data_IF_205885712660
#
_entry.id   IF_205885712660
#
_cell.length_a   1.000
_cell.length_b   1.000
_cell.length_c   1.000
_cell.angle_alpha   90.00
_cell.angle_beta   90.00
_cell.angle_gamma   90.00
#
_symmetry.space_group_name_H-M   'P 1'
#
loop_
_entity.id
_entity.type
_entity.pdbx_description
1 polymer ?
#
# COMPACT_ATOMS: atom_id res chain seq x y z
N UNK A 1 42.24 31.25 22.73
CA UNK A 1 42.83 29.98 22.82
C UNK A 1 41.53 29.74 23.75
N UNK A 2 40.67 29.00 23.19
CA UNK A 2 39.66 28.23 24.21
C UNK A 2 39.31 27.31 22.93
N UNK A 3 40.04 25.87 23.31
CA UNK A 3 39.94 24.70 22.74
C UNK A 3 38.67 24.14 23.15
N UNK A 4 37.65 23.83 21.73
CA UNK A 4 36.34 23.23 22.02
C UNK A 4 37.06 21.62 21.66
N UNK A 5 36.75 20.89 22.56
CA UNK A 5 36.89 19.36 22.46
C UNK A 5 35.81 18.84 21.64
N UNK A 6 36.08 18.14 20.77
CA UNK A 6 35.43 17.51 19.91
C UNK A 6 35.51 16.24 20.31
N UNK A 7 33.90 15.79 20.96
CA UNK A 7 33.71 14.59 21.16
C UNK A 7 32.96 13.96 20.38
N UNK A 8 34.20 12.94 20.42
CA UNK A 8 33.96 11.34 19.34
C UNK A 8 32.88 10.98 19.82
N UNK A 9 31.76 10.91 19.08
CA UNK A 9 30.61 10.22 19.24
C UNK A 9 30.67 8.84 18.96
N UNK A 10 30.87 7.93 19.98
CA UNK A 10 30.80 6.31 19.79
C UNK A 10 30.21 5.86 18.94
N UNK A 11 30.32 5.25 17.76
CA UNK A 11 29.43 4.44 17.19
C UNK A 11 28.49 3.89 17.49
N UNK A 12 27.04 4.04 17.51
CA UNK A 12 25.95 3.36 17.98
C UNK A 12 26.23 1.80 17.95
N UNK A 13 25.86 0.98 19.05
CA UNK A 13 25.96 -0.60 18.48
C UNK A 13 25.39 -0.91 17.70
N UNK A 14 25.91 -1.27 16.46
CA UNK A 14 25.46 -2.44 15.19
C UNK A 14 24.27 -3.46 15.83
N UNK A 15 22.75 -2.75 15.32
CA UNK A 15 22.13 -3.35 15.81
C UNK A 15 22.11 -4.78 15.01
N UNK A 16 21.97 -5.69 15.65
CA UNK A 16 22.19 -7.18 15.08
C UNK A 16 21.01 -7.45 14.34
N UNK A 17 21.70 -8.36 12.93
CA UNK A 17 20.36 -8.88 12.40
C UNK A 17 18.76 -8.75 13.38
N UNK A 18 17.51 -8.37 12.49
CA UNK A 18 16.29 -8.70 13.24
C UNK A 18 15.99 -10.16 13.12
N UNK A 19 16.40 -10.45 14.80
CA UNK A 19 15.42 -12.09 15.09
C UNK A 19 13.83 -12.13 14.40
N UNK A 20 14.18 -12.87 13.61
CA UNK A 20 12.41 -12.94 13.39
C UNK A 20 12.23 -14.11 13.34
N UNK A 21 10.90 -14.85 13.75
CA UNK A 21 10.54 -16.15 14.70
C UNK A 21 9.24 -16.39 13.42
N UNK A 22 8.78 -17.70 12.81
CA UNK A 22 7.21 -17.48 12.19
C UNK A 22 6.93 -18.74 12.86
N UNK A 23 5.86 -19.43 12.76
CA UNK A 23 4.92 -19.97 13.36
C UNK A 23 3.88 -20.46 12.49
N UNK A 24 3.23 -21.48 12.01
CA UNK A 24 1.89 -21.53 11.04
C UNK A 24 0.99 -22.32 11.87
N UNK A 25 -0.13 -22.07 12.73
CA UNK A 25 -0.82 -22.27 13.53
C UNK A 25 -2.00 -23.80 12.89
N UNK A 26 -2.56 -24.47 13.31
CA UNK A 26 -3.06 -25.73 13.08
C UNK A 26 -4.34 -24.89 12.22
N UNK A 27 -5.05 -24.10 11.83
CA UNK A 27 -5.59 -23.60 11.32
C UNK A 27 -5.61 -23.13 9.79
N UNK A 28 -3.96 -23.09 10.01
CA UNK A 28 -3.18 -22.34 8.81
C UNK A 28 -2.80 -20.84 8.70
N UNK A 29 -3.60 -20.13 9.93
CA UNK A 29 -2.95 -18.80 10.25
C UNK A 29 -1.34 -18.26 10.37
N UNK A 30 -0.42 -17.94 9.37
CA UNK A 30 0.48 -17.61 9.91
C UNK A 30 1.35 -16.32 10.61
N UNK A 31 1.94 -16.95 11.74
CA UNK A 31 2.50 -15.76 12.63
C UNK A 31 3.86 -15.53 12.35
N UNK A 32 4.55 -14.33 12.33
CA UNK A 32 6.02 -13.65 12.66
C UNK A 32 5.77 -12.82 14.04
N UNK A 33 6.81 -12.99 14.44
CA UNK A 33 6.94 -12.14 15.61
C UNK A 33 8.67 -11.10 15.71
N UNK A 34 8.74 -10.15 16.39
CA UNK A 34 10.01 -9.70 16.81
C UNK A 34 10.22 -9.30 18.41
N UNK A 35 10.88 -9.52 19.08
CA UNK A 35 10.44 -9.27 20.50
C UNK A 35 11.97 -7.94 20.69
N UNK A 36 11.97 -6.71 20.91
CA UNK A 36 11.82 -5.74 21.13
C UNK A 36 11.78 -5.12 22.39
N UNK A 37 12.39 -5.08 23.19
CA UNK A 37 13.32 -4.57 25.38
C UNK A 37 13.13 -3.12 24.98
N UNK A 38 13.41 -2.77 24.07
CA UNK A 38 13.69 -1.18 23.71
C UNK A 38 12.48 -0.11 24.06
N UNK A 39 11.48 -1.13 23.90
CA UNK A 39 9.74 -0.21 23.86
C UNK A 39 8.66 -0.92 24.67
N UNK A 40 8.15 -0.13 25.71
CA UNK A 40 7.29 -0.40 26.00
C UNK A 40 5.40 -1.26 25.33
N UNK A 41 5.74 -0.56 24.02
CA UNK A 41 4.54 -0.71 23.19
C UNK A 41 4.68 -2.26 22.29
N UNK A 42 3.66 -2.49 22.33
CA UNK A 42 3.43 -3.90 21.30
C UNK A 42 2.45 -3.33 20.01
N UNK A 43 2.98 -3.67 18.90
CA UNK A 43 2.01 -3.64 17.98
C UNK A 43 1.88 -4.93 16.85
N UNK A 44 0.52 -5.47 17.15
CA UNK A 44 0.55 -6.66 15.99
C UNK A 44 -0.26 -5.73 14.74
N UNK A 45 -0.04 -6.54 13.71
CA UNK A 45 -0.78 -6.22 12.43
C UNK A 45 -1.01 -7.59 11.99
N UNK A 46 -3.03 -7.97 11.81
CA UNK A 46 -3.06 -8.47 10.81
C UNK A 46 -3.36 -8.50 9.23
N UNK A 47 -2.83 -9.18 8.30
CA UNK A 47 -3.06 -8.52 7.03
C UNK A 47 -3.98 -10.00 6.62
N UNK A 48 -4.66 -9.58 6.00
CA UNK A 48 -5.78 -10.78 5.00
C UNK A 48 -5.39 -10.27 3.57
N UNK A 49 -5.49 -11.50 2.70
CA UNK A 49 -5.30 -11.53 0.93
C UNK A 49 -7.05 -11.71 1.04
N UNK A 50 -7.54 -10.43 1.11
CA UNK A 50 -8.60 -9.87 0.77
C UNK A 50 -8.86 -8.52 0.10
N UNK A 51 -9.50 -7.87 -0.72
CA UNK A 51 -9.90 -6.49 -0.67
C UNK A 51 -10.95 -6.52 -1.90
N UNK A 52 -10.62 -4.99 -2.46
CA UNK A 52 -11.28 -4.52 -3.72
C UNK A 52 -11.34 -5.19 -5.05
N UNK A 53 -10.60 -5.95 -4.85
CA UNK A 53 -10.68 -6.84 -6.23
C UNK A 53 -11.37 -8.09 -6.27
N UNK A 54 -11.91 -8.71 -4.90
CA UNK A 54 -12.77 -9.67 -5.12
C UNK A 54 -14.36 -8.81 -4.75
N UNK A 55 -14.32 -7.72 -4.72
CA UNK A 55 -15.84 -6.98 -5.16
C UNK A 55 -16.26 -7.42 -6.63
N UNK A 56 -18.17 -7.60 -6.80
CA UNK A 56 -18.44 -7.55 -7.77
C UNK A 56 -18.55 -6.36 -8.41
N UNK A 57 -18.60 -6.66 -9.73
CA UNK A 57 -18.37 -4.94 -10.43
C UNK A 57 -19.61 -4.07 -10.14
N UNK A 58 -21.02 -4.49 -9.50
CA UNK A 58 -22.36 -3.94 -9.01
C UNK A 58 -22.85 -3.56 -7.78
N UNK A 59 -21.06 -3.71 -7.13
CA UNK A 59 -21.37 -3.75 -5.59
C UNK A 59 -20.22 -3.18 -5.53
N UNK A 60 -19.25 -2.88 -6.01
CA UNK A 60 -17.81 -2.14 -5.38
C UNK A 60 -17.98 -1.44 -4.83
N UNK A 61 -16.95 -2.06 -3.43
CA UNK A 61 -17.07 -0.81 -2.07
C UNK A 61 -17.65 -1.96 -1.29
N UNK A 62 -17.86 -3.21 -1.48
CA UNK A 62 -18.18 -4.11 -0.38
C UNK A 62 -16.87 -4.15 0.50
N UNK A 63 -15.38 -4.69 -0.24
CA UNK A 63 -15.06 -4.98 0.90
C UNK A 63 -14.32 -3.77 1.52
N UNK A 64 -14.67 -2.31 1.21
CA UNK A 64 -14.25 -1.43 1.96
C UNK A 64 -15.18 -1.08 2.97
N UNK A 65 -16.63 -0.82 2.54
CA UNK A 65 -17.48 -1.00 3.69
C UNK A 65 -17.35 -2.24 4.91
N UNK A 66 -17.10 -3.29 4.62
CA UNK A 66 -16.53 -4.99 5.05
C UNK A 66 -15.40 -4.16 6.66
N UNK A 67 -14.32 -3.76 5.97
CA UNK A 67 -13.22 -3.17 6.49
C UNK A 67 -13.87 -2.19 7.70
N UNK A 68 -14.59 -1.16 7.08
CA UNK A 68 -14.90 -0.09 8.18
C UNK A 68 -15.81 -0.32 8.79
N UNK A 69 -16.83 -1.64 9.20
CA UNK A 69 -17.54 -2.49 9.81
C UNK A 69 -16.98 -3.21 10.96
N UNK A 70 -15.74 -3.49 10.65
CA UNK A 70 -15.30 -4.68 11.67
C UNK A 70 -15.09 -3.94 12.90
N UNK A 71 -14.86 -2.34 13.19
CA UNK A 71 -14.91 -2.07 14.43
C UNK A 71 -16.16 -1.36 15.00
N UNK A 72 -17.53 -2.04 13.95
CA UNK A 72 -19.05 -1.12 14.41
C UNK A 72 -20.04 -1.71 15.41
N UNK A 73 -18.94 -3.23 15.76
CA UNK A 73 -19.88 -3.98 16.38
C UNK A 73 -19.58 -5.40 16.44
N UNK A 74 -19.90 -6.53 17.35
CA UNK A 74 -19.03 -7.80 17.44
C UNK A 74 -19.73 -8.36 18.06
N UNK A 75 -19.39 -10.07 18.30
CA UNK A 75 -20.72 -10.82 19.05
C UNK A 75 -20.51 -10.09 20.56
N UNK A 76 -19.58 -9.58 20.85
CA UNK A 76 -19.18 -9.34 22.61
C UNK A 76 -19.44 -8.13 23.12
N UNK A 77 -19.27 -7.53 21.95
CA UNK A 77 -19.43 -5.90 22.57
C UNK A 77 -20.04 -5.15 21.37
N UNK A 78 -21.16 -4.03 21.80
CA UNK A 78 -21.55 -3.10 20.58
C UNK A 78 -20.62 -1.89 20.26
N UNK A 79 -20.42 -0.70 19.26
CA UNK A 79 -19.25 -0.45 18.87
C UNK A 79 -19.17 1.10 19.81
N UNK A 80 -19.67 1.38 21.01
CA UNK A 80 -19.54 1.96 21.93
C UNK A 80 -19.07 1.27 23.26
N UNK A 81 -19.31 0.12 23.23
CA UNK A 81 -18.30 -0.72 24.38
C UNK A 81 -17.31 -0.97 23.50
N UNK A 82 -16.61 -1.23 22.56
CA UNK A 82 -15.89 -1.66 21.83
C UNK A 82 -14.88 -0.21 22.12
N UNK A 83 -15.11 0.70 21.91
CA UNK A 83 -14.28 2.33 22.04
C UNK A 83 -14.24 1.94 23.31
N UNK A 84 -15.40 2.28 24.20
CA UNK A 84 -14.53 2.36 25.80
C UNK A 84 -13.81 1.56 26.18
N UNK A 85 -13.75 0.38 25.90
CA UNK A 85 -12.96 -0.53 26.38
C UNK A 85 -10.88 -0.30 25.67
N UNK A 86 -11.50 -0.13 24.49
CA UNK A 86 -9.87 0.29 23.82
C UNK A 86 -9.50 1.27 24.53
N UNK A 87 -10.44 2.83 24.37
CA UNK A 87 -10.00 3.76 25.21
C UNK A 87 -9.22 3.65 26.61
N UNK A 88 -10.15 2.95 27.21
CA UNK A 88 -9.80 3.01 29.02
C UNK A 88 -8.80 2.71 28.91
N UNK A 89 -7.87 1.30 28.34
CA UNK A 89 -6.87 0.36 28.00
C UNK A 89 -5.99 1.31 27.28
N UNK A 90 -5.89 2.16 26.75
CA UNK A 90 -5.18 2.82 25.84
C UNK A 90 -4.82 2.35 24.21
N UNK A 91 -5.23 1.28 24.01
CA UNK A 91 -5.36 -0.24 22.82
C UNK A 91 -6.22 0.80 21.28
N UNK A 92 -5.27 1.24 20.17
CA UNK A 92 -5.43 1.51 19.56
C UNK A 92 -5.63 0.16 18.22
N UNK A 93 -7.03 0.96 17.72
CA UNK A 93 -7.55 0.02 16.58
C UNK A 93 -7.69 0.50 15.27
N UNK A 94 -6.68 -0.23 14.35
CA UNK A 94 -7.10 0.52 12.65
C UNK A 94 -7.56 -0.45 11.79
N UNK A 95 -8.29 -0.12 10.86
CA UNK A 95 -8.73 -0.98 9.86
C UNK A 95 -8.91 -0.38 8.47
N UNK A 96 -7.49 -0.88 7.47
CA UNK A 96 -7.45 -0.11 6.08
C UNK A 96 -7.75 -1.47 5.25
N UNK A 97 -8.61 -0.96 3.69
CA UNK A 97 -8.23 -1.84 2.61
C UNK A 97 -7.76 -1.28 1.71
N UNK A 98 -7.12 -2.11 0.83
CA UNK A 98 -6.62 -1.63 -0.43
C UNK A 98 -7.33 -2.77 -1.64
N UNK A 99 -6.37 -2.91 -2.91
CA UNK A 99 -7.01 -3.25 -3.59
C UNK A 99 -6.68 -4.80 -3.23
N UNK A 100 -5.88 -5.46 -2.82
CA UNK A 100 -5.78 -6.91 -2.52
C UNK A 100 -5.29 -7.36 -1.39
N UNK A 101 -5.36 -6.81 -0.11
CA UNK A 101 -5.09 -6.76 1.17
C UNK A 101 -6.58 -5.82 1.91
N UNK A 102 -6.34 -6.62 3.22
CA UNK A 102 -7.34 -6.08 4.48
C UNK A 102 -6.38 -6.19 5.64
N UNK A 103 -6.13 -5.00 6.10
CA UNK A 103 -5.10 -4.49 7.28
C UNK A 103 -6.06 -4.12 8.39
N UNK A 104 -5.65 -5.21 9.85
CA UNK A 104 -6.00 -4.34 10.96
C UNK A 104 -4.69 -4.55 11.64
N UNK A 105 -4.59 -3.38 12.32
CA UNK A 105 -3.31 -3.04 12.86
C UNK A 105 -3.90 -2.64 14.58
N UNK A 106 -3.29 -3.34 15.63
CA UNK A 106 -3.60 -3.47 17.30
C UNK A 106 -2.35 -2.45 17.75
N UNK A 107 -2.38 -1.30 18.11
CA UNK A 107 -1.29 -1.42 19.30
C UNK A 107 -1.82 -0.81 20.52
N UNK A 108 -0.84 -1.58 21.82
CA UNK A 108 -1.38 -1.64 23.13
C UNK A 108 -0.07 -1.26 24.04
N UNK A 109 -0.02 -1.10 25.14
CA UNK A 109 1.28 -1.45 26.39
C UNK A 109 1.39 -3.33 26.10
N UNK A 110 2.40 -3.26 26.46
CA UNK A 110 3.13 -4.80 27.09
C UNK A 110 2.19 -5.23 27.94
N UNK A 111 2.01 -4.68 28.86
CA UNK A 111 1.09 -5.21 30.41
C UNK A 111 -0.50 -5.78 29.52
N UNK A 112 -0.98 -4.77 28.20
CA UNK A 112 -2.75 -5.05 27.77
C UNK A 112 -2.59 -6.27 26.51
N UNK A 113 -1.32 -6.61 26.35
CA UNK A 113 -0.99 -7.29 25.19
C UNK A 113 -2.41 -8.44 24.55
N UNK A 114 -2.23 -9.53 26.38
CA UNK A 114 -3.88 -9.98 26.28
C UNK A 114 -5.43 -9.59 25.95
N UNK A 115 -5.44 -8.51 25.91
CA UNK A 115 -6.23 -7.43 25.69
C UNK A 115 -6.47 -7.11 24.28
N UNK A 116 -5.18 -6.80 23.67
CA UNK A 116 -4.78 -6.40 22.21
C UNK A 116 -4.91 -7.31 21.43
N UNK A 117 -4.52 -8.42 21.68
CA UNK A 117 -4.96 -10.04 20.92
C UNK A 117 -6.23 -10.30 21.08
N UNK A 118 -7.16 -10.24 22.01
CA UNK A 118 -8.73 -10.49 22.00
C UNK A 118 -9.15 -9.86 21.30
N UNK A 119 -9.11 -8.29 21.26
CA UNK A 119 -9.56 -7.06 20.18
C UNK A 119 -9.27 -7.89 19.16
N UNK A 120 -7.87 -7.77 18.59
CA UNK A 120 -7.35 -8.04 17.25
C UNK A 120 -8.52 -9.60 16.66
N UNK A 121 -8.44 -10.37 17.83
CA UNK A 121 -9.74 -11.65 17.39
C UNK A 121 -10.45 -11.82 16.89
N UNK A 122 -11.69 -10.80 18.02
CA UNK A 122 -13.16 -10.75 18.13
C UNK A 122 -13.57 -9.74 16.79
N UNK A 123 -12.65 -8.52 16.24
CA UNK A 123 -12.68 -7.87 14.98
C UNK A 123 -12.67 -8.42 13.57
N UNK A 124 -11.99 -9.47 13.82
CA UNK A 124 -11.50 -10.05 12.27
C UNK A 124 -12.32 -11.33 12.38
N UNK A 125 -12.82 -12.00 13.02
CA UNK A 125 -13.69 -12.93 13.75
C UNK A 125 -15.07 -12.68 13.53
N UNK A 126 -15.48 -11.76 14.58
CA UNK A 126 -16.88 -11.83 14.97
C UNK A 126 -17.86 -10.53 15.16
N UNK A 127 -17.46 -10.15 13.58
CA UNK A 127 -18.26 -8.59 13.72
C UNK A 127 -19.65 -8.94 13.12
N UNK A 128 -20.36 -7.94 13.66
CA UNK A 128 -22.12 -8.41 13.44
C UNK A 128 -22.63 -7.45 12.38
N UNK A 129 -22.05 -6.52 12.03
CA UNK A 129 -22.55 -5.23 10.76
C UNK A 129 -23.84 -5.17 11.17
N UNK A 130 -24.17 -4.66 12.38
CA UNK A 130 -25.32 -3.35 12.87
C UNK A 130 -25.97 -2.51 11.73
N UNK A 131 -27.35 -2.60 11.07
CA UNK A 131 -27.12 -1.93 10.27
C UNK A 131 -27.11 -0.61 9.95
N UNK A 132 -28.27 -0.18 11.14
CA UNK A 132 -27.81 1.59 11.62
C UNK A 132 -26.42 2.07 12.19
N UNK A 133 -25.28 0.97 12.00
CA UNK A 133 -24.04 1.41 11.91
C UNK A 133 -23.24 1.54 10.04
N UNK A 134 -24.06 0.60 9.41
CA UNK A 134 -23.77 0.11 8.06
C UNK A 134 -24.22 1.97 7.51
N UNK A 135 -25.83 1.97 7.53
CA UNK A 135 -25.31 3.41 7.37
C UNK A 135 -24.91 5.06 7.57
N UNK A 136 -24.69 4.64 8.81
CA UNK A 136 -23.76 6.22 9.44
C UNK A 136 -22.19 5.63 8.69
N UNK A 137 -21.22 4.26 8.48
CA UNK A 137 -20.52 4.21 7.39
C UNK A 137 -20.83 4.41 5.93
N UNK A 138 -21.83 4.17 5.34
CA UNK A 138 -22.20 4.38 3.92
C UNK A 138 -21.97 5.99 3.72
N UNK A 139 -22.89 6.69 4.96
CA UNK A 139 -23.09 8.19 4.93
C UNK A 139 -21.92 9.08 4.74
N UNK A 140 -20.71 8.61 5.45
CA UNK A 140 -18.82 8.91 5.45
C UNK A 140 -18.82 8.73 4.02
N UNK A 141 -19.08 7.43 4.04
CA UNK A 141 -17.55 6.61 2.47
C UNK A 141 -18.59 7.65 1.09
N UNK A 142 -20.27 7.85 0.96
CA UNK A 142 -20.87 8.60 0.03
C UNK A 142 -20.48 9.93 -0.04
N UNK A 143 -19.94 10.69 1.13
CA UNK A 143 -19.49 11.90 1.24
C UNK A 143 -18.02 12.32 0.76
N UNK A 144 -17.32 11.32 1.23
CA UNK A 144 -16.17 11.18 0.79
C UNK A 144 -15.93 10.51 -0.96
N UNK A 145 -16.69 10.02 -1.39
CA UNK A 145 -16.60 9.90 -2.77
C UNK A 145 -16.86 10.95 -3.53
N UNK A 146 -17.95 11.62 -2.87
CA UNK A 146 -18.38 13.06 -4.05
C UNK A 146 -17.82 14.31 -3.64
N UNK A 147 -16.75 14.21 -2.37
CA UNK A 147 -15.38 14.88 -2.38
C UNK A 147 -14.48 14.51 -3.46
N UNK A 148 -13.96 13.44 -3.08
CA UNK A 148 -13.07 12.87 -4.57
C UNK A 148 -13.50 12.79 -5.92
N UNK A 149 -14.96 12.95 -6.15
CA UNK A 149 -15.35 13.12 -7.53
C UNK A 149 -14.80 14.78 -7.78
N UNK A 150 -14.86 15.96 -7.33
CA UNK A 150 -14.66 17.30 -7.16
C UNK A 150 -13.15 17.22 -7.01
N UNK A 151 -12.60 16.37 -6.53
CA UNK A 151 -10.76 16.77 -6.53
C UNK A 151 -9.72 15.96 -7.78
N UNK A 152 -9.24 17.07 -8.49
CA UNK A 152 -8.78 16.32 -9.67
C UNK A 152 -7.86 15.90 -9.81
N UNK A 153 -6.84 15.82 -8.68
CA UNK A 153 -5.99 14.33 -8.46
C UNK A 153 -6.80 12.83 -8.38
N UNK A 154 -7.85 13.11 -7.77
CA UNK A 154 -8.62 11.83 -7.28
C UNK A 154 -9.42 11.24 -8.65
N UNK A 155 -10.10 11.66 -9.65
CA UNK A 155 -10.53 12.20 -10.79
C UNK A 155 -9.54 11.96 -12.00
N UNK A 156 -8.18 12.27 -12.02
CA UNK A 156 -7.22 11.83 -12.92
C UNK A 156 -6.48 10.38 -12.26
N UNK A 157 -6.78 9.74 -11.55
CA UNK A 157 -6.03 8.64 -10.92
C UNK A 157 -6.71 7.84 -11.56
N UNK A 158 -8.58 7.86 -10.93
CA UNK A 158 -9.83 7.30 -11.48
C UNK A 158 -9.61 7.31 -12.97
N UNK A 159 -9.52 7.88 -13.50
CA UNK A 159 -9.58 7.90 -15.17
C UNK A 159 -8.42 7.58 -16.13
N UNK A 160 -7.09 7.57 -15.26
CA UNK A 160 -6.31 7.04 -15.60
C UNK A 160 -6.33 5.25 -15.37
N UNK A 161 -6.58 4.92 -14.30
CA UNK A 161 -7.19 3.40 -14.17
C UNK A 161 -8.11 2.83 -15.18
N UNK A 162 -8.79 3.81 -15.66
CA UNK A 162 -10.35 3.05 -16.61
C UNK A 162 -9.43 3.31 -17.82
N UNK A 163 -8.21 4.05 -17.95
CA UNK A 163 -7.97 3.61 -19.34
C UNK A 163 -6.51 2.63 -19.89
N UNK A 164 -5.66 2.87 -18.46
CA UNK A 164 -4.95 1.47 -18.28
C UNK A 164 -5.11 0.31 -18.03
N UNK A 165 -6.44 -0.52 -17.76
CA UNK A 165 -6.93 -1.67 -17.40
C UNK A 165 -7.92 -1.79 -18.50
N UNK A 166 -8.46 -3.25 -18.98
CA UNK A 166 -9.08 -3.70 -19.45
C UNK A 166 -10.73 -3.18 -18.54
N UNK A 167 -11.65 -3.33 -19.00
CA UNK A 167 -13.01 -3.00 -18.38
C UNK A 167 -13.46 -4.36 -17.46
N UNK A 168 -13.10 -5.50 -17.69
CA UNK A 168 -13.51 -6.51 -17.09
C UNK A 168 -12.08 -6.50 -15.25
N UNK A 169 -11.11 -6.18 -16.04
CA UNK A 169 -9.97 -6.05 -14.56
C UNK A 169 -10.21 -5.08 -13.57
N UNK A 170 -10.07 -6.63 -12.46
CA UNK A 170 -10.18 -5.73 -10.79
C UNK A 170 -9.66 -4.54 -10.60
N UNK A 171 -8.47 -4.13 -11.24
CA UNK A 171 -7.53 -2.72 -10.87
C UNK A 171 -8.28 -1.73 -11.75
N UNK A 172 -8.94 -1.78 -12.42
CA UNK A 172 -9.99 -0.74 -13.19
C UNK A 172 -10.25 0.58 -12.00
N UNK A 173 -11.23 -0.88 -11.12
CA UNK A 173 -11.91 -0.04 -10.21
C UNK A 173 -11.81 0.39 -9.31
N UNK A 174 -12.52 1.25 -8.34
CA UNK A 174 -11.95 1.95 -7.18
C UNK A 174 -13.00 0.92 -6.05
N UNK A 175 -11.48 0.79 -4.87
CA UNK A 175 -12.05 0.14 -3.76
C UNK A 175 -12.68 0.88 -2.79
N UNK A 176 -13.00 1.76 -2.75
CA UNK A 176 -13.81 2.77 -2.19
C UNK A 176 -15.63 2.42 -2.89
N UNK A 177 -15.64 1.92 -4.24
CA UNK A 177 -16.49 2.08 -4.68
C UNK A 177 -17.05 2.91 -5.74
N UNK A 178 -18.22 3.36 -6.10
CA UNK A 178 -19.19 4.38 -6.09
C UNK A 178 -20.07 4.98 -5.96
N UNK A 179 -20.45 6.15 -6.19
CA UNK A 179 -22.16 6.75 -5.41
C UNK A 179 -22.77 5.84 -6.06
N UNK A 180 -22.78 5.15 -7.13
CA UNK A 180 -23.94 4.37 -7.68
C UNK A 180 -24.03 2.88 -7.44
N UNK A 181 -23.02 2.37 -6.48
CA UNK A 181 -22.80 1.13 -6.39
C UNK A 181 -22.76 1.09 -5.06
N UNK A 182 -22.23 1.99 -4.01
CA UNK A 182 -22.23 1.53 -2.64
C UNK A 182 -23.56 1.33 -1.58
N UNK A 183 -24.58 2.22 -2.38
CA UNK A 183 -26.17 2.45 -2.05
C UNK A 183 -26.82 0.93 -2.31
N UNK A 184 -26.11 0.36 -2.67
CA UNK A 184 -26.61 -1.26 -2.98
C UNK A 184 -26.29 -2.67 -2.19
N UNK A 185 -25.01 -1.71 -1.83
CA UNK A 185 -24.39 -2.99 -0.55
C UNK A 185 -25.47 -2.93 0.75
N UNK A 186 -25.52 -4.17 0.85
CA UNK A 186 -26.76 -4.54 2.02
C UNK A 186 -25.70 -5.13 3.33
N UNK A 187 -26.46 -5.37 4.62
CA UNK A 187 -25.90 -6.40 5.32
C UNK A 187 -25.49 -7.66 5.08
N UNK A 188 -26.48 -8.39 4.15
CA UNK A 188 -26.52 -9.48 4.02
C UNK A 188 -25.01 -9.39 2.48
N UNK A 189 -24.35 -8.62 1.98
CA UNK A 189 -23.29 -8.71 1.12
C UNK A 189 -21.91 -8.47 2.35
N UNK A 190 -22.08 -7.68 3.31
CA UNK A 190 -20.96 -7.83 4.39
C UNK A 190 -20.87 -9.38 4.82
N UNK A 191 -21.97 -9.65 5.42
CA UNK A 191 -21.75 -11.06 6.12
C UNK A 191 -20.83 -12.23 4.73
N UNK A 192 -21.77 -12.46 4.38
CA UNK A 192 -21.37 -13.20 2.91
C UNK A 192 -19.62 -12.93 2.63
N UNK A 193 -19.09 -11.75 1.99
CA UNK A 193 -17.87 -11.60 2.07
C UNK A 193 -17.24 -11.66 3.35
N UNK A 194 -17.42 -11.52 4.60
CA UNK A 194 -16.69 -11.64 5.33
C UNK A 194 -16.51 -12.90 5.77
N UNK A 195 -17.98 -14.08 5.74
CA UNK A 195 -17.39 -15.71 5.69
C UNK A 195 -16.70 -15.74 4.34
N UNK A 196 -17.03 -14.99 3.20
CA UNK A 196 -16.07 -16.22 2.28
C UNK A 196 -14.46 -15.71 2.25
N UNK A 197 -13.83 -14.34 2.68
CA UNK A 197 -12.67 -13.76 2.63
C UNK A 197 -11.97 -13.79 3.75
N UNK A 198 -12.16 -13.73 5.29
CA UNK A 198 -11.90 -13.54 6.42
C UNK A 198 -11.62 -15.03 6.74
N UNK A 199 -10.34 -15.46 6.44
CA UNK A 199 -10.03 -17.00 6.77
C UNK A 199 -8.67 -16.73 7.33
N UNK A 200 -8.38 -17.91 7.97
CA UNK A 200 -7.18 -17.83 8.86
C UNK A 200 -6.03 -18.24 7.85
N UNK A 201 -6.59 -19.10 6.94
CA UNK A 201 -5.51 -19.56 5.62
C UNK A 201 -4.90 -18.37 4.71
N UNK A 202 -5.42 -17.19 4.77
CA UNK A 202 -5.31 -16.45 3.97
C UNK A 202 -4.60 -15.25 4.83
N UNK A 203 -4.90 -15.52 6.26
CA UNK A 203 -4.11 -14.41 7.50
C UNK A 203 -2.81 -14.39 7.85
N UNK A 204 -2.17 -13.59 7.69
CA UNK A 204 -0.73 -13.49 8.42
C UNK A 204 -0.85 -12.21 9.76
N UNK A 205 -0.30 -12.71 10.82
CA UNK A 205 -0.01 -11.62 11.62
C UNK A 205 1.30 -11.51 12.18
N UNK A 206 1.44 -10.46 11.94
CA UNK A 206 2.54 -9.98 12.43
C UNK A 206 2.79 -9.08 14.03
N UNK A 207 3.85 -9.71 14.66
CA UNK A 207 3.62 -8.69 16.50
C UNK A 207 5.32 -8.53 16.49
N UNK A 208 5.40 -7.23 17.09
CA UNK A 208 6.80 -6.76 17.41
C UNK A 208 6.42 -5.94 18.55
N UNK A 209 7.06 -5.72 19.86
CA UNK A 209 7.20 -4.91 20.71
C UNK A 209 8.20 -5.93 21.87
N UNK A 210 7.53 -5.43 23.14
CA UNK A 210 8.44 -6.05 24.50
C UNK A 210 7.38 -7.32 24.80
N UNK A 211 7.73 -8.48 23.91
CA UNK A 211 6.68 -9.50 24.22
C UNK A 211 7.94 -10.91 24.30
N UNK A 212 8.13 -11.54 24.48
CA UNK A 212 8.60 -13.13 24.31
C UNK A 212 7.38 -13.72 23.08
N UNK A 213 8.30 -13.73 21.97
CA UNK A 213 7.45 -14.41 20.89
C UNK A 213 7.00 -15.74 21.09
N UNK A 214 7.19 -16.33 21.89
CA UNK A 214 6.50 -17.82 21.66
C UNK A 214 5.53 -17.53 22.23
N UNK A 215 5.39 -16.50 23.84
CA UNK A 215 4.42 -16.18 24.89
C UNK A 215 3.39 -15.47 23.45
N UNK A 216 3.47 -14.61 23.05
CA UNK A 216 3.15 -13.92 21.89
C UNK A 216 1.92 -14.71 21.31
N UNK A 217 2.71 -15.26 20.39
CA UNK A 217 2.18 -16.75 19.13
C UNK A 217 1.18 -17.67 20.26
N UNK A 218 1.44 -18.15 21.41
CA UNK A 218 0.77 -18.81 22.43
C UNK A 218 -0.59 -18.11 22.35
N UNK A 219 -0.43 -16.91 22.67
CA UNK A 219 -1.72 -16.14 23.12
C UNK A 219 -2.80 -15.66 22.00
N UNK A 220 -1.81 -15.71 20.81
CA UNK A 220 -2.28 -15.40 19.08
C UNK A 220 -3.15 -16.74 19.08
N UNK A 221 -2.39 -18.04 19.14
CA UNK A 221 -3.30 -19.44 18.54
C UNK A 221 -4.53 -19.49 19.48
N UNK A 222 -4.12 -19.27 20.68
CA UNK A 222 -5.82 -19.21 21.91
C UNK A 222 -6.91 -18.61 21.53
N UNK A 223 -6.51 -17.33 20.89
CA UNK A 223 -7.55 -16.07 20.83
C UNK A 223 -8.32 -16.52 19.23
N UNK A 224 -7.32 -17.11 18.34
CA UNK A 224 -7.76 -17.69 16.52
C UNK A 224 -8.24 -19.13 16.91
N UNK A 225 -7.75 -19.89 17.63
CA UNK A 225 -8.17 -21.32 17.87
C UNK A 225 -9.34 -21.81 17.15
N UNK A 226 -10.67 -21.63 17.51
CA UNK A 226 -11.64 -21.51 16.69
C UNK A 226 -12.10 -20.61 15.60
N UNK A 227 -11.06 -19.76 14.65
CA UNK A 227 -11.41 -19.31 13.98
C UNK A 227 -11.08 -20.44 12.36
N UNK A 228 -12.21 -20.89 11.85
CA UNK A 228 -12.63 -21.78 10.64
C UNK A 228 -13.25 -20.88 9.49
N UNK A 229 -12.48 -21.37 8.39
CA UNK A 229 -13.29 -21.29 7.39
C UNK A 229 -13.97 -22.26 6.69
N UNK A 230 -15.33 -22.09 5.95
CA UNK A 230 -15.85 -22.67 5.17
C UNK A 230 -15.53 -22.97 3.75
N UNK A 231 -16.09 -24.28 3.19
CA UNK A 231 -15.74 -24.00 1.73
C UNK A 231 -14.33 -24.13 1.21
N UNK A 232 -14.50 -23.29 -0.40
CA UNK A 232 -12.80 -23.57 -0.77
C UNK A 232 -12.35 -21.68 -1.04
N UNK A 233 -11.09 -21.36 -0.43
CA UNK A 233 -11.17 -20.14 -0.55
C UNK A 233 -10.94 -19.42 -2.15
N UNK A 234 -11.76 -17.92 -2.15
CA UNK A 234 -11.54 -17.39 -3.19
C UNK A 234 -10.34 -17.30 -3.98
N UNK A 235 -10.34 -17.40 -4.92
CA UNK A 235 -9.28 -16.94 -6.41
C UNK A 235 -8.69 -15.17 -5.81
N UNK A 236 -7.17 -15.04 -5.58
CA UNK A 236 -7.20 -13.71 -5.54
C UNK A 236 -5.99 -13.37 -6.22
N UNK A 237 -5.62 -14.20 -6.92
CA UNK A 237 -4.69 -14.13 -8.80
C UNK A 237 -5.63 -12.98 -9.39
N UNK A 238 -4.92 -11.96 -9.37
CA UNK A 238 -4.98 -10.93 -10.56
C UNK A 238 -4.15 -11.01 -11.61
N UNK A 239 -5.11 -11.06 -12.95
CA UNK A 239 -4.31 -11.41 -14.31
C UNK A 239 -3.45 -10.26 -14.45
N UNK A 240 -2.44 -10.35 -15.52
CA UNK A 240 -1.53 -9.72 -15.97
C UNK A 240 -2.33 -8.67 -17.15
N UNK A 241 -2.60 -7.44 -17.26
CA UNK A 241 -3.03 -6.41 -18.02
C UNK A 241 -1.92 -6.46 -19.04
N UNK A 242 -2.36 -6.45 -20.15
CA UNK A 242 -1.76 -6.12 -21.51
C UNK A 242 -1.66 -4.50 -21.54
N UNK A 243 -0.43 -4.01 -21.67
CA UNK A 243 -0.23 -2.79 -21.80
C UNK A 243 -1.23 -1.80 -22.61
N UNK A 244 -2.04 -0.81 -22.90
CA UNK A 244 -2.63 0.23 -23.79
C UNK A 244 -2.08 -0.15 -25.30
N UNK A 245 -2.78 -0.28 -26.31
CA UNK A 245 -2.78 -0.71 -27.56
C UNK A 245 -2.69 0.88 -28.37
N UNK A 246 -1.04 1.66 -28.06
CA UNK A 246 -1.13 3.40 -28.09
C UNK A 246 -1.28 4.22 -27.17
N UNK A 247 -1.59 4.81 -27.43
CA UNK A 247 -2.03 6.57 -26.65
C UNK A 247 -3.30 6.62 -26.47
N UNK A 248 -3.63 5.85 -25.28
CA UNK A 248 -4.94 6.97 -24.64
C UNK A 248 -5.10 8.02 -24.00
N UNK A 249 -5.97 8.15 -24.25
CA UNK A 249 -6.39 10.05 -23.24
C UNK A 249 -6.93 10.14 -23.53
N UNK A 250 -7.53 10.94 -22.03
CA UNK A 250 -8.93 11.43 -21.83
C UNK A 250 -8.91 12.76 -20.76
N UNK A 251 -9.45 13.48 -20.79
CA UNK A 251 -9.87 14.70 -20.62
C UNK A 251 -11.16 15.04 -19.46
N UNK A 252 -10.90 15.23 -18.49
CA UNK A 252 -11.89 15.28 -17.55
C UNK A 252 -11.92 17.07 -16.81
N UNK A 253 -13.35 17.54 -17.38
CA UNK A 253 -13.09 18.76 -17.02
C UNK A 253 -13.94 19.13 -15.64
N UNK A 254 -13.49 19.69 -14.52
CA UNK A 254 -13.81 20.13 -13.44
C UNK A 254 -14.09 21.42 -13.33
N UNK A 255 -15.15 22.13 -13.67
CA UNK A 255 -15.41 24.20 -13.38
C UNK A 255 -14.70 24.27 -12.13
N UNK A 256 -14.34 25.75 -12.40
CA UNK A 256 -14.27 26.11 -10.87
C UNK A 256 -12.89 25.78 -9.97
N UNK A 257 -12.02 24.58 -11.27
CA UNK A 257 -10.49 24.37 -10.80
C UNK A 257 -9.12 25.68 -11.27
N UNK A 258 -8.47 25.51 -10.67
CA UNK A 258 -7.16 26.52 -11.11
C UNK A 258 -5.94 25.30 -11.83
N UNK A 259 -6.39 24.49 -11.06
CA UNK A 259 -5.15 23.26 -11.37
C UNK A 259 -5.49 22.07 -11.92
N UNK A 260 -4.56 21.58 -12.86
CA UNK A 260 -4.84 20.50 -13.98
C UNK A 260 -4.32 19.12 -13.14
N UNK A 261 -4.45 18.33 -13.09
CA UNK A 261 -3.91 17.33 -12.21
C UNK A 261 -3.85 16.31 -13.60
N UNK A 262 -2.76 14.71 -13.77
CA UNK A 262 -2.81 14.76 -14.83
C UNK A 262 -1.80 13.50 -14.11
N UNK A 263 -2.34 11.88 -14.57
CA UNK A 263 -1.43 11.18 -14.72
C UNK A 263 -1.06 10.22 -16.06
N UNK A 264 -0.07 9.57 -16.22
CA UNK A 264 0.63 9.28 -17.36
C UNK A 264 1.44 7.53 -16.92
N UNK A 265 0.80 6.64 -17.38
CA UNK A 265 1.47 5.42 -17.07
C UNK A 265 0.34 3.99 -17.96
N UNK A 266 1.23 2.95 -16.94
CA UNK A 266 0.49 1.86 -17.92
C UNK A 266 0.74 0.57 -16.78
N UNK A 267 0.66 -0.73 -17.14
CA UNK A 267 0.52 -1.89 -16.06
C UNK A 267 1.58 -2.26 -16.28
N UNK A 268 2.47 -2.50 -15.44
CA UNK A 268 3.90 -2.85 -15.20
C UNK A 268 4.09 -4.34 -14.09
N UNK A 269 4.76 -4.59 -13.13
CA UNK A 269 5.18 -5.45 -12.88
C UNK A 269 4.38 -5.89 -11.38
N UNK A 270 4.12 -6.86 -10.84
CA UNK A 270 3.79 -7.47 -9.37
C UNK A 270 5.65 -7.49 -9.17
N UNK A 271 5.51 -7.32 -7.18
CA UNK A 271 6.25 -7.48 -6.30
C UNK A 271 7.54 -8.44 -6.18
N UNK A 272 6.72 -9.62 -6.96
CA UNK A 272 7.37 -11.09 -7.19
C UNK A 272 8.12 -11.34 -8.28
N UNK A 273 8.18 -10.41 -9.29
CA UNK A 273 8.45 -10.33 -10.53
C UNK A 273 9.86 -10.32 -10.28
N UNK A 274 11.05 -10.69 -11.29
CA UNK A 274 12.16 -10.63 -11.20
C UNK A 274 12.37 -9.46 -11.53
N UNK A 275 12.24 -8.70 -12.07
CA UNK A 275 12.72 -7.48 -12.84
C UNK A 275 12.11 -6.22 -11.97
N UNK A 276 11.18 -6.67 -10.52
CA UNK A 276 11.18 -5.41 -9.44
C UNK A 276 12.05 -4.46 -9.43
N UNK A 277 12.90 -5.11 -8.71
CA UNK A 277 14.04 -4.34 -8.03
C UNK A 277 15.18 -3.51 -9.00
N UNK A 278 14.96 -4.07 -10.12
CA UNK A 278 15.85 -2.74 -10.90
C UNK A 278 14.78 -1.79 -11.66
N UNK A 279 13.65 -2.21 -11.66
CA UNK A 279 12.59 -1.67 -12.14
C UNK A 279 12.09 -0.32 -11.14
N UNK A 280 12.35 -0.82 -10.25
CA UNK A 280 12.26 0.09 -8.75
C UNK A 280 13.09 0.90 -8.20
N UNK A 281 14.63 0.58 -8.54
CA UNK A 281 15.42 1.66 -8.38
C UNK A 281 15.16 2.48 -9.82
N UNK A 282 15.18 1.68 -10.91
CA UNK A 282 14.63 2.78 -12.15
C UNK A 282 14.03 3.93 -11.64
N UNK A 283 12.32 3.58 -11.03
CA UNK A 283 11.68 4.52 -10.71
C UNK A 283 11.82 5.17 -9.40
N UNK A 284 13.09 4.86 -8.76
CA UNK A 284 13.79 5.95 -7.73
C UNK A 284 14.19 7.04 -8.85
N UNK A 285 14.99 6.57 -9.47
CA UNK A 285 15.90 7.85 -10.19
C UNK A 285 15.44 8.37 -10.96
N UNK A 286 14.04 7.91 -11.70
CA UNK A 286 13.18 8.77 -12.26
C UNK A 286 12.59 9.73 -11.63
N UNK A 287 11.54 9.67 -10.53
CA UNK A 287 10.64 10.05 -10.12
C UNK A 287 10.24 10.10 -8.56
N UNK A 288 10.54 8.72 -8.43
CA UNK A 288 9.96 8.71 -6.48
C UNK A 288 10.75 9.40 -6.09
N UNK A 289 11.75 9.67 -6.02
CA UNK A 289 12.23 10.93 -4.93
C UNK A 289 11.66 12.50 -5.05
N UNK A 290 10.59 12.49 -5.84
CA UNK A 290 10.14 13.72 -6.07
C UNK A 290 11.01 14.71 -6.65
N UNK A 291 11.52 15.80 -5.77
CA UNK A 291 12.21 16.90 -6.51
C UNK A 291 13.77 16.46 -6.78
N UNK A 292 14.20 15.07 -6.17
CA UNK A 292 15.20 14.51 -6.69
C UNK A 292 15.13 13.99 -7.54
N UNK A 293 14.22 13.38 -8.06
CA UNK A 293 13.99 12.67 -9.06
C UNK A 293 14.16 13.16 -10.65
N UNK A 294 14.64 12.47 -11.59
CA UNK A 294 14.49 13.39 -13.14
C UNK A 294 13.60 14.21 -13.51
N UNK A 295 12.39 13.64 -12.94
CA UNK A 295 10.79 14.15 -13.05
C UNK A 295 10.55 15.46 -12.58
N UNK A 296 11.41 15.05 -11.28
CA UNK A 296 10.77 15.97 -10.49
C UNK A 296 11.82 17.34 -10.86
N UNK A 297 13.21 17.32 -10.93
CA UNK A 297 14.24 18.27 -11.07
C UNK A 297 13.80 19.00 -12.72
N UNK A 298 13.15 17.92 -13.85
CA UNK A 298 12.91 18.76 -15.02
C UNK A 298 11.92 19.55 -14.98
N UNK A 299 10.26 18.74 -14.81
CA UNK A 299 9.10 19.08 -14.63
C UNK A 299 8.59 20.90 -13.93
N UNK A 300 9.48 20.28 -12.47
CA UNK A 300 9.33 21.46 -11.85
C UNK A 300 10.55 22.24 -11.50
N UNK A 301 11.43 21.94 -10.89
CA UNK A 301 12.67 22.79 -11.06
C UNK A 301 13.23 23.72 -11.88
N UNK A 302 13.68 23.02 -13.21
CA UNK A 302 13.85 23.58 -14.36
C UNK A 302 13.03 24.56 -15.35
N UNK A 303 11.70 24.10 -15.22
CA UNK A 303 11.01 24.15 -15.82
C UNK A 303 9.64 25.27 -15.74
N UNK A 304 9.63 25.01 -14.05
CA UNK A 304 8.72 25.85 -13.26
C UNK A 304 7.35 25.34 -13.64
N UNK A 305 7.02 24.15 -14.24
CA UNK A 305 5.48 23.57 -14.71
C UNK A 305 4.46 23.44 -13.84
N UNK A 306 5.28 22.64 -12.44
CA UNK A 306 4.24 21.73 -11.73
C UNK A 306 4.70 22.32 -10.42
N UNK A 307 3.38 22.24 -9.70
CA UNK A 307 3.70 22.09 -8.09
C UNK A 307 3.95 21.33 -7.21
N UNK A 308 3.93 19.70 -7.81
CA UNK A 308 4.71 18.58 -7.58
C UNK A 308 4.31 17.49 -9.14
N UNK A 309 5.60 16.87 -8.98
CA UNK A 309 5.84 15.80 -10.17
C UNK A 309 6.37 14.62 -9.39
N UNK A 310 6.21 13.82 -9.42
CA UNK A 310 6.80 12.05 -9.50
C UNK A 310 6.13 10.65 -9.83
N UNK A 311 7.40 9.98 -9.81
CA UNK A 311 6.27 8.71 -10.25
C UNK A 311 6.67 7.64 -9.22
N UNK A 312 6.01 6.74 -9.69
CA UNK A 312 5.06 5.63 -8.71
C UNK A 312 5.37 3.81 -9.68
N UNK A 313 5.93 2.69 -9.29
CA UNK A 313 5.63 1.82 -9.40
C UNK A 313 4.78 1.23 -7.93
N UNK A 314 3.66 0.45 -8.36
CA UNK A 314 2.93 -0.39 -7.69
C UNK A 314 3.37 -1.75 -7.77
N UNK A 315 4.13 -2.41 -6.89
CA UNK A 315 4.63 -3.34 -6.62
C UNK A 315 3.20 -4.20 -5.79
N UNK A 316 2.37 -4.73 -6.16
CA UNK A 316 1.51 -5.77 -5.25
C UNK A 316 1.36 -7.09 -5.18
N UNK A 317 0.63 -8.07 -5.06
CA UNK A 317 0.32 -9.54 -4.88
C UNK A 317 0.29 -9.53 -6.10
N UNK A 318 -0.39 -8.65 -7.29
CA UNK A 318 -0.57 -9.13 -9.06
C UNK A 318 -0.06 -8.16 -9.22
N UNK A 319 0.11 -7.92 -10.77
CA UNK A 319 0.96 -6.70 -11.38
C UNK A 319 0.14 -5.41 -11.64
N UNK A 320 0.81 -4.37 -10.11
CA UNK A 320 0.28 -3.00 -10.60
C UNK A 320 0.60 -2.44 -11.80
N UNK A 321 0.62 -0.92 -11.78
CA UNK A 321 0.76 0.12 -12.70
C UNK A 321 2.12 0.81 -12.32
N UNK A 322 2.98 0.94 -13.26
CA UNK A 322 3.78 2.29 -13.27
C UNK A 322 2.91 3.68 -13.48
N UNK A 323 3.42 5.10 -12.70
CA UNK A 323 2.65 5.84 -13.30
C UNK A 323 3.61 7.10 -12.51
N UNK A 324 3.14 8.02 -13.36
CA UNK A 324 4.19 9.48 -13.24
C UNK A 324 2.49 10.29 -13.17
N UNK A 325 2.73 11.60 -11.93
CA UNK A 325 1.57 12.47 -11.31
C UNK A 325 2.53 13.44 -11.53
N UNK A 326 1.82 14.79 -12.07
CA UNK A 326 1.64 15.91 -11.81
C UNK A 326 0.52 17.15 -11.55
N UNK A 327 0.54 18.24 -10.96
CA UNK A 327 0.04 18.65 -10.88
C UNK A 327 0.14 20.48 -11.21
N UNK A 328 -0.11 20.62 -12.40
CA UNK A 328 0.15 22.01 -13.20
C UNK A 328 -0.99 22.44 -13.37
N UNK A 329 -0.48 24.21 -13.58
CA UNK A 329 -1.20 25.20 -14.40
C UNK A 329 -1.66 24.59 -15.61
N UNK A 330 -3.19 24.86 -16.24
CA UNK A 330 -3.79 23.78 -16.99
C UNK A 330 -2.59 24.51 -18.52
N UNK A 331 -2.87 25.64 -18.61
CA UNK A 331 -1.71 25.88 -20.03
C UNK A 331 -0.45 25.26 -19.97
N UNK A 332 0.41 24.65 -18.48
CA UNK A 332 1.28 23.66 -19.17
C UNK A 332 1.09 22.02 -19.33
N UNK A 333 -0.23 22.08 -19.36
CA UNK A 333 -0.33 20.12 -19.03
C UNK A 333 0.64 19.65 -20.53
N UNK A 334 0.76 20.65 -21.62
CA UNK A 334 1.19 19.74 -22.74
C UNK A 334 2.62 19.53 -22.47
N UNK A 335 2.98 20.58 -21.88
CA UNK A 335 4.60 21.06 -21.82
C UNK A 335 4.97 19.88 -20.81
N UNK A 336 4.04 19.77 -19.46
CA UNK A 336 4.98 18.52 -18.76
C UNK A 336 4.61 17.49 -19.06
N UNK A 337 3.47 16.95 -19.74
CA UNK A 337 3.42 15.11 -20.57
C UNK A 337 4.77 15.22 -21.12
N UNK A 338 5.57 16.50 -22.00
CA UNK A 338 6.60 16.29 -22.92
C UNK A 338 7.58 15.92 -22.22
N UNK A 339 8.16 16.83 -21.43
CA UNK A 339 8.70 16.89 -20.16
C UNK A 339 8.90 15.35 -19.38
N UNK A 340 7.97 15.21 -19.00
CA UNK A 340 7.78 13.67 -18.20
C UNK A 340 8.06 12.64 -19.06
N UNK A 341 7.66 12.44 -20.58
CA UNK A 341 8.14 11.36 -21.53
C UNK A 341 9.13 11.86 -21.91
N UNK A 342 10.29 12.88 -21.72
CA UNK A 342 11.35 12.92 -22.37
C UNK A 342 12.18 12.40 -21.61
N UNK A 343 11.93 12.40 -20.10
CA UNK A 343 12.72 11.69 -18.99
C UNK A 343 12.75 10.34 -19.07
N UNK A 344 11.02 9.91 -19.54
CA UNK A 344 11.28 8.13 -19.79
C UNK A 344 12.35 7.72 -20.90
N UNK A 345 11.75 8.44 -21.98
CA UNK A 345 12.57 8.47 -23.25
C UNK A 345 14.40 8.43 -22.89
N UNK A 346 14.84 9.00 -22.16
CA UNK A 346 15.90 9.43 -21.89
C UNK A 346 16.66 8.41 -21.09
N UNK A 347 15.58 7.22 -20.09
CA UNK A 347 15.78 6.14 -19.39
C UNK A 347 16.30 5.57 -20.36
N UNK A 348 15.18 5.08 -21.46
CA UNK A 348 14.95 3.87 -22.06
C UNK A 348 16.19 3.74 -23.20
N UNK A 349 16.78 5.23 -23.80
CA UNK A 349 17.75 5.02 -24.95
C UNK A 349 19.14 4.95 -24.03
N UNK A 350 19.55 5.42 -22.80
CA UNK A 350 20.71 5.05 -22.53
C UNK A 350 20.45 4.56 -21.08
N UNK A 351 21.75 4.20 -20.37
CA UNK A 351 21.69 3.73 -19.11
C UNK A 351 22.11 5.22 -18.26
N UNK A 352 21.74 4.42 -17.04
CA UNK A 352 21.50 5.79 -16.27
C UNK A 352 23.20 5.75 -15.58
N UNK A 353 23.08 7.49 -14.96
CA UNK A 353 24.79 7.59 -14.53
C UNK A 353 24.97 6.89 -13.44
N UNK A 354 26.42 6.86 -13.29
CA UNK A 354 26.69 5.69 -12.39
C UNK A 354 26.71 6.10 -10.54
N UNK A 355 26.43 7.69 -10.64
CA UNK A 355 26.47 8.06 -9.41
C UNK A 355 25.15 7.90 -9.58
N UNK A 356 24.23 8.43 -10.11
CA UNK A 356 22.35 7.99 -9.90
C UNK A 356 21.73 7.02 -9.24
N UNK A 357 22.76 5.22 -10.16
CA UNK A 357 22.97 4.17 -9.81
C UNK A 357 23.28 4.15 -8.05
N UNK A 358 24.84 4.50 -8.01
CA UNK A 358 25.21 4.45 -6.66
C UNK A 358 24.49 5.00 -5.78
N UNK A 359 23.88 6.82 -5.49
CA UNK A 359 22.73 7.15 -4.93
C UNK A 359 21.44 6.86 -4.50
N UNK A 360 21.07 5.95 -5.25
CA UNK A 360 19.62 5.19 -5.61
C UNK A 360 20.01 3.85 -4.99
N UNK A 361 21.00 3.33 -4.47
CA UNK A 361 21.56 2.13 -4.43
C UNK A 361 21.67 2.47 -2.23
N UNK A 362 22.09 3.65 -2.31
CA UNK A 362 22.62 3.76 -0.95
C UNK A 362 21.05 4.38 -0.14
N UNK A 363 20.61 5.15 -0.73
CA UNK A 363 19.35 5.63 -0.29
C UNK A 363 18.17 4.52 -0.09
N UNK A 364 17.95 3.63 -0.56
CA UNK A 364 16.53 2.41 -0.41
C UNK A 364 17.88 1.12 0.82
N UNK A 365 18.89 1.12 0.39
CA UNK A 365 19.61 0.59 2.02
C UNK A 365 19.47 1.61 3.25
N UNK A 366 19.86 2.33 3.17
CA UNK A 366 19.97 3.20 4.38
C UNK A 366 18.56 3.54 4.89
N UNK A 367 17.38 3.96 4.35
CA UNK A 367 16.17 3.76 4.82
C UNK A 367 16.09 2.66 5.54
N UNK A 368 16.43 1.21 5.12
CA UNK A 368 15.78 0.26 5.63
C UNK A 368 16.20 0.52 7.13
N UNK A 369 17.17 0.66 8.05
CA UNK A 369 17.46 0.67 9.30
C UNK A 369 16.56 1.64 9.81
N UNK A 370 16.03 2.73 8.71
CA UNK A 370 14.99 3.78 9.51
C UNK A 370 14.10 3.05 10.15
N UNK A 371 13.24 2.39 8.54
CA UNK A 371 12.08 2.20 8.86
C UNK A 371 11.56 0.67 9.79
N UNK A 372 12.89 -0.16 10.37
CA UNK A 372 13.27 -1.11 11.19
C UNK A 372 13.37 -0.58 13.05
N UNK A 373 13.41 1.07 12.73
CA UNK A 373 13.52 1.60 14.56
C UNK A 373 12.03 1.66 15.03
N UNK A 374 10.97 1.45 14.27
CA UNK A 374 9.78 1.35 15.21
C UNK A 374 8.70 -0.05 15.33
N UNK A 375 8.82 -0.26 15.89
CA UNK A 375 7.60 -1.68 16.69
C UNK A 375 6.47 -1.61 15.00
N UNK A 376 6.02 -0.65 14.19
CA UNK A 376 5.13 -0.44 13.56
C UNK A 376 5.85 -0.98 12.38
N UNK A 377 7.01 -0.39 12.38
CA UNK A 377 7.87 -0.62 11.02
C UNK A 377 8.19 -1.93 10.72
N UNK A 378 8.88 -2.41 11.91
CA UNK A 378 9.22 -3.71 12.15
C UNK A 378 7.92 -4.81 11.81
N UNK A 379 7.01 -4.35 11.95
CA UNK A 379 5.46 -5.55 12.01
C UNK A 379 5.47 -5.38 10.47
N UNK A 380 5.13 -4.18 10.03
CA UNK A 380 4.94 -4.04 8.98
C UNK A 380 5.86 -4.82 7.83
N UNK A 381 7.48 -4.72 7.71
CA UNK A 381 8.39 -5.31 7.23
C UNK A 381 8.28 -7.07 7.52
N UNK A 382 7.47 -7.27 9.01
CA UNK A 382 7.33 -8.84 8.57
C UNK A 382 6.08 -9.04 7.95
N UNK A 383 5.01 -8.72 7.96
CA UNK A 383 4.04 -9.02 6.80
C UNK A 383 4.35 -8.85 5.17
N UNK A 384 5.38 -7.79 5.55
CA UNK A 384 6.11 -8.06 3.87
C UNK A 384 6.55 -9.55 3.70
N UNK A 385 7.42 -10.01 4.50
CA UNK A 385 8.46 -10.82 4.40
C UNK A 385 7.56 -12.08 3.90
N UNK A 386 6.28 -12.09 4.61
CA UNK A 386 5.68 -13.44 4.62
C UNK A 386 4.82 -13.24 3.21
N UNK A 387 4.14 -11.84 2.81
CA UNK A 387 2.92 -12.03 1.93
C UNK A 387 3.93 -12.06 0.65
N UNK A 388 5.22 -11.36 0.63
CA UNK A 388 5.31 -11.32 -0.66
C UNK A 388 6.36 -13.10 -1.00
N UNK A 389 6.62 -13.72 0.25
CA UNK A 389 7.53 -14.46 -0.36
C UNK A 389 8.98 -14.39 -0.27
N UNK A 390 9.82 -13.22 0.50
CA UNK A 390 10.87 -13.31 0.37
C UNK A 390 12.01 -13.78 1.36
N UNK A 391 11.47 -15.15 2.29
CA UNK A 391 12.31 -15.62 3.01
C UNK A 391 12.75 -14.84 3.84
N UNK A 392 13.06 -15.51 5.76
CA UNK A 392 13.30 -15.02 6.68
C UNK A 392 14.38 -14.17 6.50
N UNK A 393 15.39 -14.51 5.58
CA UNK A 393 16.61 -13.92 5.50
C UNK A 393 16.70 -12.46 4.78
N UNK A 394 15.69 -12.02 4.66
CA UNK A 394 15.69 -11.45 2.82
C UNK A 394 16.19 -10.17 4.19
N UNK A 395 16.03 -9.57 5.01
CA UNK A 395 16.78 -8.18 5.37
C UNK A 395 18.28 -8.57 5.46
N UNK A 396 18.83 -9.41 5.48
CA UNK A 396 20.28 -9.70 5.72
C UNK A 396 20.52 -9.64 3.97
N UNK A 397 19.62 -10.59 3.17
CA UNK A 397 20.20 -10.59 1.32
C UNK A 397 19.66 -9.35 1.46
N UNK A 398 18.97 -7.89 1.37
CA UNK A 398 18.34 -7.11 0.79
C UNK A 398 19.34 -5.77 0.54
N UNK A 399 20.36 -5.65 0.76
CA UNK A 399 21.58 -4.82 0.81
C UNK A 399 22.05 -5.48 -0.66
N UNK A 400 22.64 -6.60 -0.45
CA UNK A 400 23.60 -7.73 -1.74
C UNK A 400 22.45 -7.32 -2.51
N UNK A 401 21.42 -7.35 -2.87
CA UNK A 401 20.02 -7.53 -3.50
C UNK A 401 20.25 -6.28 -4.91
N UNK A 402 20.03 -5.15 -3.83
CA UNK A 402 20.29 -4.21 -4.00
C UNK A 402 21.42 -3.40 -5.48
N UNK A 403 22.60 -3.89 -4.68
CA UNK A 403 23.85 -3.28 -4.81
C UNK A 403 23.87 -4.34 -6.53
N UNK A 404 23.23 -5.32 -6.40
CA UNK A 404 23.83 -6.32 -8.04
C UNK A 404 23.23 -5.78 -8.62
N UNK A 405 22.42 -4.91 -8.65
CA UNK A 405 21.38 -4.16 -9.89
C UNK A 405 22.16 -3.37 -10.71
N UNK A 406 22.55 -3.71 -11.80
CA UNK A 406 22.93 -2.66 -12.82
C UNK A 406 22.46 -1.86 -13.41
N UNK A 407 24.01 -0.97 -13.94
CA UNK A 407 23.03 0.27 -15.06
C UNK A 407 21.72 -0.58 -16.33
N UNK A 408 22.90 -1.21 -16.74
CA UNK A 408 22.34 -2.60 -18.13
C UNK A 408 20.93 -2.83 -17.49
N UNK A 409 20.71 -3.57 -16.09
CA UNK A 409 19.43 -3.91 -15.98
C UNK A 409 18.35 -3.04 -15.68
N UNK A 410 18.97 -1.86 -15.04
CA UNK A 410 17.84 -0.63 -15.12
C UNK A 410 17.41 -0.26 -17.13
N UNK A 411 18.13 -0.34 -17.28
CA UNK A 411 18.13 0.42 -19.11
C UNK A 411 17.51 -1.14 -19.87
N UNK A 412 17.40 -2.22 -19.39
CA UNK A 412 16.49 -3.46 -20.12
C UNK A 412 15.34 -2.89 -19.29
N UNK A 413 15.29 -3.13 -17.96
CA UNK A 413 13.52 -3.49 -17.51
C UNK A 413 12.52 -2.05 -17.31
N UNK A 414 13.97 -1.21 -18.02
CA UNK A 414 12.74 0.42 -18.36
C UNK A 414 11.89 -0.01 -19.73
N UNK A 415 13.43 -0.23 -20.86
CA UNK A 415 12.59 -0.84 -22.07
C UNK A 415 11.26 -1.45 -21.95
N UNK A 416 11.48 -2.91 -21.04
CA UNK A 416 10.54 -3.59 -21.19
C UNK A 416 9.22 -3.41 -20.36
N UNK A 417 9.04 -2.50 -19.31
CA UNK A 417 8.16 -1.99 -19.03
C UNK A 417 7.60 -0.78 -18.91
N UNK A 418 8.42 0.54 -19.63
CA UNK A 418 8.19 1.68 -19.48
C UNK A 418 8.08 2.42 -21.55
N UNK A 419 6.71 2.61 -21.45
CA UNK A 419 6.79 3.35 -22.85
C UNK A 419 6.56 4.59 -23.22
N UNK A 420 7.15 5.16 -24.70
CA UNK A 420 6.53 6.51 -24.88
C UNK A 420 5.38 6.40 -25.70
N UNK A 421 4.93 5.45 -26.42
CA UNK A 421 4.14 5.14 -27.61
C UNK A 421 2.92 3.87 -26.79
N UNK A 422 2.57 3.14 -26.06
CA UNK A 422 2.22 2.89 -25.10
C UNK A 422 2.29 3.23 -23.87
N UNK A 423 0.81 4.03 -23.40
CA UNK A 423 -0.08 4.47 -22.03
C UNK A 423 -0.91 4.83 -22.14
N UNK A 424 -1.26 5.09 -21.37
CA UNK A 424 -2.65 5.76 -20.81
C UNK A 424 -2.27 7.28 -19.95
N UNK A 425 -2.86 8.47 -20.73
CA UNK A 425 -3.07 9.65 -19.35
C UNK A 425 -4.37 10.23 -19.12
N UNK A 426 -4.26 10.24 -18.00
CA UNK A 426 -5.47 11.30 -17.67
C UNK A 426 -5.38 12.49 -17.22
N UNK A 427 -6.34 13.71 -17.43
CA UNK A 427 -5.84 14.90 -17.27
C UNK A 427 -7.20 15.36 -16.50
N UNK A 428 -7.36 16.12 -15.38
CA UNK A 428 -8.61 16.70 -14.62
C UNK A 428 -7.98 17.56 -14.08
N UNK A 429 -8.73 18.80 -14.59
CA UNK A 429 -8.73 20.24 -14.49
C UNK A 429 -9.89 21.11 -15.02
N UNK A 430 -9.82 22.30 -15.06
CA UNK A 430 -10.62 23.20 -15.80
C UNK A 430 -10.55 23.22 -17.34
N UNK A 431 -11.51 23.21 -17.91
CA UNK A 431 -11.33 23.65 -19.24
C UNK A 431 -9.92 24.01 -19.76
N UNK A 432 -9.38 23.85 -20.99
CA UNK A 432 -8.65 24.42 -21.44
C UNK A 432 -8.94 25.65 -21.99
N UNK A 433 -8.40 26.92 -21.75
CA UNK A 433 -8.67 28.11 -22.20
C UNK A 433 -8.20 28.60 -23.60
#
# INVERSE_FOLDING_TARGET
MIGGDAASQAPSPEAGPLRIERRRAENGLVMLGHQNEASQAVVLRAMLRTGGVLDPPERAGTARLTGAMLQRGTTRHTFEQLNELTDANGISIAADVARQTTEVTVKCLAEDLELGVEVLAEVLREPTFPADQLEKVRGELLTGLREADQDTRSVADRTFRELAYPEDHPFRRRVSGYVETVPRVQVDHLVAHHRGTFRPELAVVAIAGRVGVDEAFERIERAFSGWRAGGAAPSIEVPPAAPPDGVRRREVELPGKSQADLVIGRPAVSRRDPDYYALDLGNLILGRLGLNGRIGKNVREQQGLAYYSYSELEGGLGPGAWAARAGVNPANVERAIEAILAEVRAMREAPVQEDELADAQNYVTGVLPLALESNDGVARTLLSIEVYDLGLDFLARYPSIIRAVTREQILAVVRAHLSVEQYATAIAGPAAS
#
